data_IF_795092282312
#
_entry.id   IF_795092282312
#
_cell.length_a   1.000
_cell.length_b   1.000
_cell.length_c   1.000
_cell.angle_alpha   90.00
_cell.angle_beta   90.00
_cell.angle_gamma   90.00
#
_symmetry.space_group_name_H-M   'P 1'
#
loop_
_entity.id
_entity.type
_entity.pdbx_description
1 polymer ?
#
# COMPACT_ATOMS: atom_id res chain seq x y z
N UNK A 1 -18.65 -1.27 -0.50
CA UNK A 1 -17.86 -1.16 -1.24
C UNK A 1 -16.29 -1.14 -1.09
N UNK A 2 -15.77 -2.05 -1.69
CA UNK A 2 -14.12 -1.99 -1.17
C UNK A 2 -13.10 -1.29 -2.36
N UNK A 3 -12.22 -0.91 -0.87
CA UNK A 3 -10.73 -0.25 -2.25
C UNK A 3 -9.75 -0.71 -2.10
N UNK A 4 -8.65 -0.79 -2.86
CA UNK A 4 -7.68 -1.82 -2.38
C UNK A 4 -6.76 -0.28 -2.65
N UNK A 5 -5.81 -0.70 -1.77
CA UNK A 5 -4.60 0.48 -1.46
C UNK A 5 -3.36 -0.09 -1.82
N UNK A 6 -2.90 0.48 -1.54
CA UNK A 6 -1.04 0.27 -2.74
C UNK A 6 -0.26 1.42 -2.23
N UNK A 7 0.79 0.99 -1.34
CA UNK A 7 1.95 2.19 -0.80
C UNK A 7 3.40 1.31 -1.09
N UNK A 8 4.57 1.92 -1.48
CA UNK A 8 5.65 1.87 -1.27
C UNK A 8 6.84 1.86 0.17
N UNK A 9 6.72 0.86 0.96
CA UNK A 9 7.46 1.01 1.66
C UNK A 9 9.24 1.09 1.61
N UNK A 10 9.98 1.98 1.75
CA UNK A 10 11.00 1.88 1.66
C UNK A 10 11.81 1.41 3.20
N UNK A 11 12.64 0.54 2.78
CA UNK A 11 14.01 -0.18 3.92
C UNK A 11 14.97 -0.24 3.37
N UNK A 12 16.21 0.12 4.29
CA UNK A 12 17.41 -0.06 3.64
C UNK A 12 17.69 -0.16 2.58
N UNK A 13 17.58 -1.98 2.58
CA UNK A 13 18.05 -2.87 1.96
C UNK A 13 16.87 -3.65 0.93
N UNK A 14 15.93 -3.31 1.50
CA UNK A 14 14.94 -4.32 0.81
C UNK A 14 13.00 -3.56 0.36
N UNK A 15 13.11 -2.54 -0.38
CA UNK A 15 11.31 -2.21 -0.03
C UNK A 15 10.86 -3.20 -0.77
N UNK A 16 8.99 -2.62 -0.22
CA UNK A 16 8.48 -3.25 -0.88
C UNK A 16 6.99 -2.61 -1.02
N UNK A 17 6.40 -2.87 -2.22
CA UNK A 17 4.83 -2.29 -2.36
C UNK A 17 3.44 -3.03 -0.86
N UNK A 18 3.37 -2.02 0.21
CA UNK A 18 2.49 -2.78 0.59
C UNK A 18 0.95 -2.73 0.59
N UNK A 19 0.51 -3.83 0.17
CA UNK A 19 -0.92 -3.78 -0.35
C UNK A 19 -2.01 -4.19 0.80
N UNK A 20 -3.03 -3.55 1.16
CA UNK A 20 -4.03 -3.47 1.92
C UNK A 20 -5.30 -2.95 1.70
N UNK A 21 -6.30 -3.29 1.70
CA UNK A 21 -7.91 -2.95 1.71
C UNK A 21 -8.51 -2.55 2.74
N UNK A 22 -9.20 -1.58 2.28
CA UNK A 22 -10.48 -0.89 2.92
C UNK A 22 -11.65 -1.40 2.33
N UNK A 23 -13.08 -1.24 3.66
CA UNK A 23 -14.30 -1.56 2.84
C UNK A 23 -14.71 -0.80 4.22
N UNK A 24 -16.37 -0.70 3.73
CA UNK A 24 -17.27 0.22 4.36
C UNK A 24 -17.51 -0.91 5.71
N UNK A 25 -17.62 -0.19 6.43
CA UNK A 25 -18.15 -0.58 8.06
C UNK A 25 -18.49 0.21 9.29
N UNK A 26 -18.81 0.20 10.34
CA UNK A 26 -18.79 1.07 11.11
C UNK A 26 -17.78 1.73 11.42
N UNK A 27 -17.23 3.16 11.40
CA UNK A 27 -15.73 3.98 11.86
C UNK A 27 -15.73 4.08 12.95
N UNK A 28 -16.88 3.65 14.39
CA UNK A 28 -16.54 3.91 15.38
C UNK A 28 -15.19 3.05 16.46
N UNK A 29 -14.60 4.18 16.75
CA UNK A 29 -13.46 3.01 17.51
C UNK A 29 -13.31 4.36 18.94
N UNK A 30 -13.46 3.69 19.94
CA UNK A 30 -13.34 4.18 21.37
C UNK A 30 -11.99 4.41 21.83
N UNK A 31 -11.22 5.58 21.48
CA UNK A 31 -10.06 5.83 22.29
C UNK A 31 -9.91 6.11 23.28
N UNK A 32 -8.83 5.66 24.41
CA UNK A 32 -8.67 6.72 25.13
C UNK A 32 -7.44 7.29 25.28
N UNK A 33 -7.30 8.42 25.40
CA UNK A 33 -6.10 9.42 25.36
C UNK A 33 -5.05 9.67 26.07
N UNK A 34 -5.31 8.29 27.17
CA UNK A 34 -4.77 8.05 28.63
C UNK A 34 -3.68 7.05 28.43
N UNK A 35 -2.57 7.49 28.00
CA UNK A 35 -0.80 7.51 27.58
C UNK A 35 -0.59 6.09 27.55
N UNK A 36 -1.45 5.32 26.93
CA UNK A 36 -0.78 3.71 26.17
C UNK A 36 -0.38 3.97 24.92
N UNK A 37 0.48 4.29 24.57
CA UNK A 37 1.29 4.42 23.06
C UNK A 37 0.87 3.17 22.19
N UNK A 38 -0.54 2.53 22.17
CA UNK A 38 -0.67 1.96 21.27
C UNK A 38 -1.71 2.24 20.06
N UNK A 39 -1.42 1.88 19.04
CA UNK A 39 -1.83 2.78 17.57
C UNK A 39 -3.21 1.60 17.49
N UNK A 40 -4.60 2.36 17.38
CA UNK A 40 -5.51 1.86 17.01
C UNK A 40 -5.78 1.08 15.83
N UNK A 41 -6.23 0.04 15.98
CA UNK A 41 -6.80 -0.64 14.34
C UNK A 41 -7.41 0.14 13.78
N UNK A 42 -7.24 -0.27 12.36
CA UNK A 42 -8.41 1.04 11.41
C UNK A 42 -9.76 0.28 11.67
N UNK A 43 -10.98 0.17 11.48
CA UNK A 43 -12.19 -0.20 11.90
C UNK A 43 -12.66 -0.68 10.30
N UNK A 44 -12.16 0.38 9.24
CA UNK A 44 -12.25 0.09 8.16
C UNK A 44 -11.17 -0.77 7.23
N UNK A 45 -10.12 -0.87 7.86
CA UNK A 45 -9.22 -1.43 7.13
C UNK A 45 -9.84 -3.36 7.02
N UNK A 46 -9.72 -3.98 6.08
CA UNK A 46 -9.90 -5.43 6.07
C UNK A 46 -8.77 -6.33 6.84
N UNK A 47 -8.74 -7.35 7.39
CA UNK A 47 -8.11 -8.68 8.06
C UNK A 47 -7.07 -8.86 6.53
N UNK A 48 -6.12 -9.44 6.73
CA UNK A 48 -5.72 -10.14 6.20
C UNK A 48 -6.14 -11.31 4.81
N UNK A 49 -6.46 -12.27 5.48
CA UNK A 49 -7.95 -13.34 5.36
C UNK A 49 -8.80 -12.56 4.39
N UNK A 50 -9.45 -11.72 4.64
CA UNK A 50 -10.46 -10.91 3.98
C UNK A 50 -10.12 -10.32 2.78
N UNK A 51 -8.86 -9.84 2.80
CA UNK A 51 -8.10 -9.27 1.58
C UNK A 51 -7.92 -10.22 0.82
N UNK A 52 -7.40 -11.50 1.30
CA UNK A 52 -7.40 -12.78 0.44
C UNK A 52 -8.07 -13.18 -0.35
N UNK A 53 -9.03 -13.31 0.10
CA UNK A 53 -10.78 -14.48 -0.02
C UNK A 53 -11.10 -12.78 -1.07
N UNK A 54 -10.69 -11.53 -1.09
CA UNK A 54 -11.39 -10.71 -1.80
C UNK A 54 -10.71 -10.26 -3.14
N UNK A 55 -9.07 -10.20 -2.93
CA UNK A 55 -8.88 -10.09 -4.11
C UNK A 55 -8.88 -11.47 -4.82
N UNK A 56 -8.69 -13.09 -4.36
CA UNK A 56 -9.37 -13.85 -5.18
C UNK A 56 -10.42 -13.79 -6.05
N UNK A 57 -11.73 -13.29 -5.42
CA UNK A 57 -12.69 -12.74 -6.02
C UNK A 57 -12.91 -11.81 -6.87
N UNK A 58 -11.85 -11.23 -7.09
CA UNK A 58 -11.86 -10.15 -7.99
C UNK A 58 -11.02 -10.42 -9.47
N UNK A 59 -10.49 -11.83 -9.11
CA UNK A 59 -9.52 -12.19 -9.95
C UNK A 59 -8.17 -11.41 -10.32
N UNK A 60 -7.29 -10.84 -9.40
CA UNK A 60 -6.76 -9.87 -9.16
C UNK A 60 -5.51 -10.26 -9.84
N UNK A 61 -4.57 -9.89 -10.99
CA UNK A 61 -3.33 -10.18 -11.58
C UNK A 61 -2.09 -10.81 -10.09
N UNK A 62 -2.85 -9.92 -8.82
CA UNK A 62 -1.64 -9.84 -7.75
C UNK A 62 -1.93 -11.67 -7.12
N UNK A 63 -3.46 -12.15 -7.21
CA UNK A 63 -3.21 -13.69 -7.09
C UNK A 63 -2.24 -14.66 -7.99
N UNK A 64 -1.66 -14.10 -9.07
CA UNK A 64 -0.64 -15.21 -9.52
C UNK A 64 0.57 -14.86 -8.86
N UNK A 65 0.93 -13.64 -8.00
CA UNK A 65 2.23 -13.50 -7.64
C UNK A 65 2.56 -13.76 -6.34
N UNK A 66 1.42 -13.82 -5.80
CA UNK A 66 1.15 -14.40 -4.36
C UNK A 66 1.47 -15.97 -4.37
N UNK A 67 1.67 -16.66 -5.77
CA UNK A 67 1.80 -18.04 -5.31
C UNK A 67 3.22 -18.37 -5.65
N UNK A 68 3.78 -19.14 -4.01
CA UNK A 68 5.16 -19.62 -4.33
C UNK A 68 5.10 -20.41 -5.94
N UNK A 69 6.71 -21.04 -6.14
CA UNK A 69 6.64 -21.94 -7.31
C UNK A 69 6.54 -23.20 -6.26
N UNK A 70 5.22 -23.79 -7.02
CA UNK A 70 5.30 -25.54 -6.86
C UNK A 70 6.44 -25.98 -6.55
N UNK A 71 7.30 -26.61 -5.84
CA UNK A 71 8.07 -27.52 -5.56
C UNK A 71 7.24 -28.52 -6.61
N UNK A 72 7.88 -28.99 -7.37
CA UNK A 72 7.62 -30.09 -8.56
C UNK A 72 8.07 -31.44 -7.51
N UNK A 73 7.47 -31.85 -6.49
CA UNK A 73 7.64 -33.60 -5.91
C UNK A 73 7.14 -34.26 -7.11
N UNK A 74 8.03 -34.71 -7.92
CA UNK A 74 7.58 -35.42 -8.64
C UNK A 74 7.72 -36.83 -8.16
N UNK A 75 6.01 -37.00 -7.69
CA UNK A 75 5.54 -38.71 -7.08
C UNK A 75 4.52 -39.02 -8.69
N UNK A 76 5.02 -39.98 -9.13
CA UNK A 76 4.54 -40.69 -9.96
C UNK A 76 2.99 -41.48 -9.26
N UNK A 77 1.86 -41.19 -9.41
CA UNK A 77 0.78 -41.53 -9.03
C UNK A 77 -1.05 -40.86 -9.93
N UNK A 78 -1.02 -41.21 -10.69
CA UNK A 78 -2.47 -41.30 -10.88
C UNK A 78 -3.53 -41.24 -9.80
N UNK A 79 -4.33 -39.71 -9.40
CA UNK A 79 -5.01 -39.82 -9.22
C UNK A 79 -5.70 -38.31 -9.01
N UNK A 80 -7.42 -38.03 -9.61
CA UNK A 80 -7.86 -36.95 -9.81
C UNK A 80 -7.96 -36.39 -8.51
N UNK A 81 -7.76 -34.85 -7.87
CA UNK A 81 -7.06 -34.38 -6.89
C UNK A 81 -8.67 -33.71 -7.11
N UNK A 82 -9.72 -32.65 -6.81
CA UNK A 82 -10.76 -31.92 -6.74
C UNK A 82 -9.43 -30.34 -5.93
N UNK A 83 -9.73 -29.46 -6.96
CA UNK A 83 -9.15 -27.99 -6.34
C UNK A 83 -9.64 -27.26 -5.43
N UNK A 84 -8.66 -27.92 -4.42
CA UNK A 84 -8.93 -26.95 -3.06
C UNK A 84 -8.54 -25.24 -3.55
N UNK A 85 -9.86 -24.68 -2.54
CA UNK A 85 -9.13 -23.44 -2.58
C UNK A 85 -7.66 -22.55 -2.20
N UNK A 86 -7.42 -21.69 -3.62
CA UNK A 86 -5.93 -21.76 -3.19
C UNK A 86 -5.66 -20.63 -2.15
N UNK A 87 -5.50 -21.40 -0.79
CA UNK A 87 -4.61 -20.31 -0.37
C UNK A 87 -3.98 -19.13 -0.46
N UNK A 88 -3.80 -18.12 -0.41
CA UNK A 88 -2.88 -16.82 -0.24
C UNK A 88 -1.92 -16.66 1.00
N UNK A 89 -0.45 -17.76 0.64
CA UNK A 89 0.35 -17.53 2.00
C UNK A 89 1.20 -16.62 1.92
N UNK A 90 1.11 -15.32 2.15
CA UNK A 90 1.82 -14.01 2.36
C UNK A 90 1.91 -13.74 3.89
N UNK A 91 3.04 -13.85 4.11
CA UNK A 91 3.51 -12.94 5.35
C UNK A 91 2.58 -12.14 6.00
N UNK A 92 1.39 -12.27 6.69
CA UNK A 92 0.35 -10.75 7.06
C UNK A 92 1.61 -9.68 7.62
N UNK A 93 1.26 -8.55 7.28
CA UNK A 93 2.36 -7.52 7.63
C UNK A 93 1.42 -6.37 8.03
N UNK A 94 1.69 -5.75 9.48
CA UNK A 94 0.92 -4.86 9.83
C UNK A 94 2.05 -3.63 9.66
N UNK A 95 0.92 -2.50 9.02
CA UNK A 95 1.83 -0.89 9.35
C UNK A 95 0.75 0.07 9.41
N UNK A 96 1.59 1.30 10.01
CA UNK A 96 0.75 2.40 10.34
C UNK A 96 0.66 3.25 9.26
N UNK A 97 -0.52 3.97 9.62
CA UNK A 97 -0.91 4.88 8.19
C UNK A 97 -1.94 5.93 8.64
N UNK A 98 -1.41 7.46 8.62
CA UNK A 98 -2.10 8.63 9.41
C UNK A 98 -3.16 8.61 8.02
N UNK A 99 -4.71 8.57 8.19
CA UNK A 99 -5.77 8.52 7.42
C UNK A 99 -6.48 9.54 8.36
N UNK A 100 -7.14 10.28 7.40
CA UNK A 100 -8.46 11.68 7.72
C UNK A 100 -9.38 10.84 8.94
N UNK A 101 -9.59 11.47 9.94
CA UNK A 101 -10.29 11.44 11.08
C UNK A 101 -11.17 12.16 11.84
N UNK A 102 -12.75 11.93 11.78
CA UNK A 102 -12.89 13.09 12.85
C UNK A 102 -12.94 12.50 14.16
N UNK A 103 -12.74 13.79 14.72
CA UNK A 103 -12.86 13.68 16.40
C UNK A 103 -13.74 14.35 16.77
N UNK A 104 -14.99 14.37 17.45
CA UNK A 104 -15.61 15.23 18.05
C UNK A 104 -14.88 15.79 19.17
N UNK A 105 -15.24 17.19 19.25
CA UNK A 105 -14.93 17.76 20.78
C UNK A 105 -15.41 17.57 22.14
N UNK A 106 -16.48 16.93 21.79
CA UNK A 106 -16.88 16.56 23.36
C UNK A 106 -17.21 14.82 23.62
N UNK A 107 -15.94 14.80 24.70
CA UNK A 107 -15.92 14.01 25.42
C UNK A 107 -16.30 13.77 27.18
N UNK A 108 -17.73 13.54 27.42
CA UNK A 108 -17.82 12.99 29.06
C UNK A 108 -16.83 12.28 29.15
N UNK A 109 -15.89 11.82 30.04
CA UNK A 109 -15.52 10.70 31.03
C UNK A 109 -14.79 10.38 30.03
N UNK A 110 -13.14 11.14 29.28
CA UNK A 110 -12.13 10.49 29.11
C UNK A 110 -11.76 9.61 28.33
N UNK A 111 -12.91 9.30 27.62
CA UNK A 111 -12.95 8.38 26.35
C UNK A 111 -13.44 8.75 25.01
N UNK A 112 -12.46 9.32 24.02
CA UNK A 112 -12.90 10.27 22.66
C UNK A 112 -13.52 9.15 21.37
N UNK A 113 -14.65 9.23 21.47
CA UNK A 113 -14.78 8.25 20.20
C UNK A 113 -14.23 9.08 18.65
N UNK A 114 -13.60 8.35 18.16
CA UNK A 114 -12.71 8.56 16.64
C UNK A 114 -13.41 8.25 15.22
N UNK A 115 -13.37 8.43 14.38
CA UNK A 115 -14.11 7.60 13.12
C UNK A 115 -13.42 8.18 11.88
N UNK A 116 -12.22 6.82 11.30
CA UNK A 116 -11.85 7.48 10.09
C UNK A 116 -12.69 7.76 9.13
N UNK A 117 -12.20 8.14 8.21
CA UNK A 117 -13.03 8.37 6.70
C UNK A 117 -12.46 7.93 6.05
N UNK A 118 -13.53 7.11 5.63
CA UNK A 118 -13.51 5.89 4.53
C UNK A 118 -13.09 6.73 2.81
N UNK A 119 -11.93 5.88 1.84
CA UNK A 119 -11.39 6.68 1.16
C UNK A 119 -12.35 7.29 -0.02
N UNK A 120 -13.47 6.12 -0.19
CA UNK A 120 -14.56 6.68 -1.05
C UNK A 120 -15.36 8.01 -1.05
N UNK A 121 -15.27 8.70 0.49
CA UNK A 121 -15.90 10.04 0.61
C UNK A 121 -14.96 11.24 0.54
N UNK A 122 -13.41 10.95 0.62
CA UNK A 122 -12.26 11.88 0.03
C UNK A 122 -13.28 12.77 -1.10
N UNK A 123 -12.81 13.88 -0.74
CA UNK A 123 -13.31 15.53 -1.47
C UNK A 123 -14.78 15.99 -1.32
N UNK A 124 -15.93 14.85 -0.22
CA UNK A 124 -17.03 15.47 -0.48
C UNK A 124 -16.84 16.52 0.86
N UNK A 125 -17.22 17.77 0.47
CA UNK A 125 -17.71 18.84 1.32
C UNK A 125 -18.27 18.13 2.60
N UNK A 126 -17.48 18.30 3.31
CA UNK A 126 -17.73 18.02 5.23
C UNK A 126 -17.56 19.37 6.24
N UNK A 127 -19.10 19.50 7.03
CA UNK A 127 -18.84 20.24 7.68
C UNK A 127 -18.14 20.68 9.07
N UNK A 128 -17.64 19.42 9.44
CA UNK A 128 -16.62 19.06 10.59
C UNK A 128 -15.04 19.00 10.08
N UNK A 129 -14.52 19.15 11.28
CA UNK A 129 -12.98 19.21 11.23
C UNK A 129 -12.11 17.62 10.97
N UNK A 130 -11.53 17.59 10.26
CA UNK A 130 -10.52 16.25 9.89
C UNK A 130 -9.16 16.36 10.49
N UNK A 131 -8.97 14.98 11.16
CA UNK A 131 -7.35 15.01 11.50
C UNK A 131 -6.92 14.22 10.82
N UNK A 132 -5.50 14.21 10.71
CA UNK A 132 -4.50 13.28 10.26
C UNK A 132 -4.43 12.55 11.64
N UNK A 133 -4.97 11.07 11.84
CA UNK A 133 -4.54 10.34 13.02
C UNK A 133 -4.16 9.02 12.73
N UNK A 134 -2.97 8.40 13.27
CA UNK A 134 -2.16 7.24 13.21
C UNK A 134 -2.99 5.68 13.26
N UNK A 135 -3.47 5.34 12.28
CA UNK A 135 -4.26 4.06 12.24
C UNK A 135 -3.17 2.72 12.10
N UNK A 136 -3.42 1.75 12.55
CA UNK A 136 -2.88 -0.10 12.12
C UNK A 136 -3.50 -0.29 11.20
N UNK A 137 -2.97 -1.26 10.33
CA UNK A 137 -3.67 -1.79 9.39
C UNK A 137 -2.88 -3.27 9.00
N UNK A 138 -3.59 -4.11 8.47
CA UNK A 138 -2.81 -5.27 7.99
C UNK A 138 -3.00 -5.59 6.39
N UNK A 139 -2.16 -6.32 5.87
CA UNK A 139 -1.82 -6.09 4.85
C UNK A 139 -0.32 -7.20 4.09
N UNK A 140 -0.29 -6.81 3.02
CA UNK A 140 0.70 -8.32 1.97
C UNK A 140 1.53 -6.90 1.45
N UNK A 141 3.05 -7.04 1.44
CA UNK A 141 4.17 -6.93 1.32
C UNK A 141 4.91 -7.89 0.02
N UNK A 142 4.57 -6.71 -1.42
CA UNK A 142 5.08 -7.50 -2.65
C UNK A 142 6.33 -7.02 -2.56
N UNK A 143 7.16 -7.77 -3.05
CA UNK A 143 8.96 -7.83 -3.39
C UNK A 143 8.69 -6.56 -4.77
N UNK A 144 10.16 -5.81 -4.93
CA UNK A 144 10.09 -5.04 -5.87
C UNK A 144 9.73 -5.81 -7.24
N UNK A 145 10.31 -7.09 -7.47
CA UNK A 145 9.69 -8.56 -8.87
C UNK A 145 8.41 -7.78 -8.72
N UNK A 146 7.70 -8.63 -7.68
CA UNK A 146 5.94 -8.84 -8.22
C UNK A 146 5.55 -7.49 -8.00
N UNK A 147 6.13 -6.50 -7.22
CA UNK A 147 5.11 -5.19 -7.07
C UNK A 147 5.17 -4.81 -8.70
N UNK A 148 6.45 -4.77 -9.35
CA UNK A 148 6.50 -4.27 -10.67
C UNK A 148 5.39 -4.61 -11.71
N UNK A 149 5.33 -6.26 -11.67
CA UNK A 149 4.75 -7.02 -12.20
C UNK A 149 2.67 -6.68 -11.98
N UNK A 150 2.52 -7.29 -11.10
CA UNK A 150 1.07 -6.09 -10.21
C UNK A 150 0.96 -5.02 -10.83
N UNK A 151 1.65 -4.03 -10.50
CA UNK A 151 1.74 -2.67 -10.93
C UNK A 151 1.65 -2.26 -12.69
N UNK A 152 1.90 -3.09 -13.06
CA UNK A 152 1.79 -3.23 -14.83
C UNK A 152 0.42 -3.99 -15.36
N UNK A 153 -0.50 -4.77 -14.35
CA UNK A 153 -1.13 -5.70 -15.24
C UNK A 153 -2.63 -5.07 -14.78
N UNK A 154 -2.41 -3.77 -13.83
CA UNK A 154 -3.43 -2.55 -13.76
C UNK A 154 -3.75 -2.08 -14.86
N UNK A 155 -5.15 -2.17 -14.96
CA UNK A 155 -5.92 -1.40 -16.48
C UNK A 155 -5.11 0.01 -16.78
N UNK A 156 -5.41 -0.03 -17.85
CA UNK A 156 -4.71 1.70 -18.21
C UNK A 156 -5.97 2.82 -18.34
N UNK A 157 -7.04 2.11 -18.26
CA UNK A 157 -8.32 2.85 -17.90
C UNK A 157 -8.60 2.97 -16.48
N UNK A 158 -8.12 2.31 -15.41
CA UNK A 158 -7.77 2.23 -14.28
C UNK A 158 -7.77 3.57 -13.74
N UNK A 159 -6.76 4.45 -14.27
CA UNK A 159 -6.32 5.87 -13.74
C UNK A 159 -7.26 6.45 -14.14
N UNK A 160 -8.09 6.48 -15.03
CA UNK A 160 -9.67 7.19 -15.68
C UNK A 160 -10.86 7.29 -14.08
N UNK A 161 -10.85 6.13 -13.46
CA UNK A 161 -11.31 6.68 -12.06
C UNK A 161 -12.42 5.14 -12.19
N UNK A 162 -12.78 4.44 -13.29
CA UNK A 162 -13.84 3.83 -13.49
C UNK A 162 -14.00 2.07 -12.67
N UNK A 163 -12.66 1.62 -12.50
CA UNK A 163 -12.01 1.21 -11.52
C UNK A 163 -12.17 1.33 -10.21
N UNK A 164 -13.49 1.64 -9.69
CA UNK A 164 -14.09 1.99 -7.94
C UNK A 164 -13.23 1.43 -6.68
N UNK A 165 -12.63 0.15 -7.19
CA UNK A 165 -12.18 -0.58 -6.16
C UNK A 165 -10.61 0.03 -6.38
N UNK A 166 -9.87 0.55 -6.97
CA UNK A 166 -8.68 0.72 -6.64
C UNK A 166 -8.57 2.06 -6.17
N UNK A 167 -7.83 2.31 -5.01
CA UNK A 167 -7.17 3.79 -4.70
C UNK A 167 -6.50 4.70 -5.41
N UNK A 168 -6.58 5.50 -5.15
CA UNK A 168 -5.87 7.00 -5.75
C UNK A 168 -3.89 6.67 -5.58
N UNK A 169 -4.10 6.22 -4.40
CA UNK A 169 -3.14 5.80 -4.49
C UNK A 169 -2.11 4.48 -5.04
N UNK A 170 -3.12 3.56 -5.48
CA UNK A 170 -2.55 2.39 -6.65
C UNK A 170 -2.72 3.15 -7.87
N UNK A 171 -3.80 3.61 -8.31
CA UNK A 171 -3.32 4.54 -9.80
C UNK A 171 -2.16 5.38 -9.72
N UNK A 172 -2.21 5.88 -8.49
CA UNK A 172 -0.73 6.89 -8.89
C UNK A 172 0.94 6.14 -8.64
N UNK A 173 0.62 5.09 -8.13
CA UNK A 173 1.87 3.77 -7.95
C UNK A 173 1.92 3.37 -9.45
N UNK A 174 0.97 3.10 -10.15
CA UNK A 174 1.00 2.32 -11.39
C UNK A 174 1.05 3.33 -12.33
N UNK A 175 0.83 4.55 -12.61
CA UNK A 175 1.50 5.55 -13.49
C UNK A 175 3.08 5.87 -13.45
N UNK A 176 3.66 5.64 -11.88
CA UNK A 176 5.04 6.32 -11.70
C UNK A 176 5.78 5.37 -12.36
N UNK A 177 5.21 3.58 -11.82
CA UNK A 177 5.84 2.09 -12.20
C UNK A 177 5.81 2.24 -13.52
N UNK A 178 5.41 2.59 -15.01
CA UNK A 178 4.95 2.49 -16.29
C UNK A 178 6.35 3.77 -16.33
N UNK A 179 6.46 5.19 -16.19
CA UNK A 179 7.30 6.02 -16.50
C UNK A 179 8.72 5.23 -15.62
N UNK A 180 9.08 4.50 -14.57
CA UNK A 180 9.79 4.38 -14.68
C UNK A 180 10.58 2.83 -15.43
N UNK A 181 9.74 2.23 -15.81
CA UNK A 181 9.84 1.47 -16.82
C UNK A 181 10.26 1.89 -18.37
N UNK A 182 9.72 2.64 -18.61
CA UNK A 182 10.22 3.94 -19.70
C UNK A 182 11.24 3.90 -19.87
N UNK A 183 11.78 5.00 -18.41
CA UNK A 183 13.03 5.80 -18.03
C UNK A 183 13.86 4.43 -18.22
N UNK A 184 13.83 3.21 -17.99
CA UNK A 184 14.92 1.92 -17.75
C UNK A 184 15.20 1.84 -19.48
N UNK A 185 13.93 1.40 -20.49
CA UNK A 185 13.99 1.34 -21.72
C UNK A 185 14.88 2.24 -22.57
N UNK A 186 14.89 3.90 -21.86
CA UNK A 186 15.84 4.19 -22.81
C UNK A 186 16.90 4.89 -21.71
N UNK A 187 17.43 3.46 -21.16
CA UNK A 187 18.65 3.82 -20.50
C UNK A 187 19.17 5.16 -19.57
N UNK A 188 17.94 5.56 -18.65
CA UNK A 188 17.76 7.05 -18.13
C UNK A 188 18.25 6.61 -16.88
N UNK A 189 19.51 5.60 -16.60
CA UNK A 189 20.25 6.05 -15.53
C UNK A 189 21.86 5.65 -15.18
N UNK A 190 22.18 5.72 -14.10
CA UNK A 190 23.73 6.02 -14.14
C UNK A 190 24.06 5.66 -12.54
N UNK A 191 24.97 4.41 -12.70
CA UNK A 191 26.10 3.81 -11.54
C UNK A 191 26.29 4.89 -10.47
N UNK A 192 26.24 4.85 -8.96
CA UNK A 192 25.94 5.61 -8.11
C UNK A 192 26.74 5.19 -7.00
N UNK A 193 27.55 5.39 -6.27
CA UNK A 193 28.12 4.98 -5.26
C UNK A 193 28.01 6.28 -4.08
N UNK A 194 27.15 5.93 -2.77
CA UNK A 194 26.11 6.05 -1.83
C UNK A 194 27.37 5.97 -0.86
N UNK A 195 27.25 6.75 0.56
CA UNK A 195 27.88 6.47 1.92
C UNK A 195 26.65 6.24 2.62
N UNK A 196 26.22 4.98 3.63
CA UNK A 196 24.79 4.35 3.97
C UNK A 196 25.72 4.89 5.22
N UNK A 197 24.43 5.17 5.83
CA UNK A 197 24.18 5.29 7.56
C UNK A 197 25.72 5.08 8.48
N UNK A 198 25.58 3.67 8.35
CA UNK A 198 26.61 2.86 9.15
C UNK A 198 27.89 3.27 8.55
N UNK A 199 28.43 3.91 7.53
CA UNK A 199 29.29 4.43 7.07
C UNK A 199 30.02 3.73 5.95
N UNK A 200 29.19 2.33 5.59
CA UNK A 200 29.47 1.60 4.44
C UNK A 200 29.31 2.47 3.28
N UNK A 201 29.68 1.56 2.00
CA UNK A 201 29.70 2.18 0.69
C UNK A 201 28.62 1.06 0.01
N UNK A 202 27.60 1.90 -0.84
CA UNK A 202 26.53 1.01 -1.57
C UNK A 202 26.43 1.46 -2.65
N UNK A 203 26.63 0.48 -4.43
CA UNK A 203 26.57 0.61 -5.16
C UNK A 203 25.13 0.62 -5.33
N UNK A 204 24.51 1.57 -6.06
CA UNK A 204 23.00 1.84 -6.79
C UNK A 204 22.72 2.43 -7.52
N UNK A 205 22.13 2.11 -8.60
CA UNK A 205 21.12 2.78 -9.90
C UNK A 205 20.68 3.86 -9.48
N UNK A 206 20.90 5.07 -10.35
CA UNK A 206 20.43 6.42 -10.36
C UNK A 206 19.78 6.74 -11.16
N UNK A 207 18.25 7.05 -11.00
CA UNK A 207 17.17 7.64 -12.61
C UNK A 207 18.14 9.51 -12.60
N UNK A 208 18.68 9.28 -14.37
CA UNK A 208 18.83 10.07 -14.72
C UNK A 208 17.62 11.13 -15.59
N UNK A 209 17.40 12.16 -15.01
CA UNK A 209 16.25 13.30 -15.31
C UNK A 209 17.22 14.39 -16.14
N UNK A 210 17.24 14.09 -16.97
CA UNK A 210 18.43 15.27 -17.89
C UNK A 210 17.64 16.00 -18.78
N UNK A 211 16.59 15.49 -19.03
CA UNK A 211 15.90 15.99 -20.14
C UNK A 211 14.65 17.24 -19.38
N UNK A 212 14.37 18.39 -20.23
CA UNK A 212 12.93 19.01 -19.83
C UNK A 212 11.23 18.23 -19.51
N UNK A 213 11.30 17.73 -20.60
CA UNK A 213 10.30 16.76 -20.76
C UNK A 213 10.13 15.42 -19.62
N UNK A 214 11.29 15.25 -18.68
CA UNK A 214 11.17 13.90 -17.79
C UNK A 214 11.19 14.71 -16.31
N UNK A 215 11.90 16.20 -16.38
CA UNK A 215 11.46 17.40 -15.05
C UNK A 215 10.23 17.57 -14.83
N UNK A 216 9.98 18.08 -15.94
CA UNK A 216 8.47 18.62 -16.08
C UNK A 216 7.54 17.09 -15.04
N UNK A 217 7.74 16.30 -15.96
CA UNK A 217 6.71 14.83 -15.66
C UNK A 217 6.97 14.50 -14.31
N UNK A 218 7.90 14.73 -13.50
CA UNK A 218 8.30 14.53 -12.20
C UNK A 218 7.86 15.10 -11.18
N UNK A 219 7.42 17.12 -11.66
CA UNK A 219 7.23 18.24 -11.01
C UNK A 219 5.63 17.40 -11.04
N UNK A 220 4.77 17.16 -11.99
CA UNK A 220 3.32 16.51 -12.19
C UNK A 220 3.49 15.74 -10.87
N UNK A 221 4.11 14.45 -11.06
CA UNK A 221 4.08 13.79 -10.24
C UNK A 221 3.83 14.14 -8.60
N UNK A 222 4.90 14.83 -7.98
CA UNK A 222 5.24 15.32 -7.00
C UNK A 222 3.92 16.14 -6.86
N UNK A 223 3.29 16.97 -7.79
CA UNK A 223 2.24 17.34 -7.31
C UNK A 223 0.85 16.74 -6.88
N UNK A 224 0.76 15.95 -7.73
CA UNK A 224 -0.49 14.94 -8.02
C UNK A 224 -0.67 13.89 -6.74
N UNK A 225 0.55 13.94 -5.95
CA UNK A 225 1.12 12.91 -5.55
C UNK A 225 0.02 12.34 -4.30
N UNK A 226 -1.34 11.54 -3.96
CA UNK A 226 -1.61 11.32 -2.81
C UNK A 226 -1.16 11.76 -1.80
N UNK A 227 -1.89 12.27 -1.01
CA UNK A 227 -1.77 12.23 0.75
C UNK A 227 -1.53 11.08 1.38
N UNK A 228 -1.93 9.95 1.21
CA UNK A 228 -1.81 8.98 2.27
C UNK A 228 -0.22 8.10 1.39
N UNK A 229 0.26 8.91 0.05
CA UNK A 229 1.59 8.17 -0.49
C UNK A 229 2.91 9.05 0.62
N UNK A 230 2.31 10.08 1.45
CA UNK A 230 3.26 11.27 1.74
C UNK A 230 3.63 10.72 3.42
N UNK A 231 2.26 10.15 3.81
CA UNK A 231 2.38 10.14 5.45
C UNK A 231 2.39 8.82 6.50
N UNK A 232 3.57 7.96 5.78
CA UNK A 232 3.54 7.00 6.20
C UNK A 232 5.18 7.38 7.71
N UNK A 233 4.36 6.62 8.67
CA UNK A 233 5.65 6.41 10.15
C UNK A 233 5.93 5.28 9.68
N UNK A 234 7.66 5.57 10.06
CA UNK A 234 8.12 4.32 10.45
C UNK A 234 7.98 4.09 12.08
N UNK A 235 6.98 2.90 11.76
CA UNK A 235 6.90 2.22 13.09
C UNK A 235 7.81 2.80 14.49
N UNK A 236 7.42 3.09 15.54
CA UNK A 236 8.44 3.13 16.68
C UNK A 236 8.35 1.45 17.15
N UNK A 237 9.57 0.89 16.19
CA UNK A 237 10.28 -0.29 16.70
C UNK A 237 11.35 -0.07 17.08
N UNK A 238 11.26 -0.72 18.63
CA UNK A 238 12.15 -0.98 19.51
C UNK A 238 13.85 -1.46 18.60
N UNK A 239 14.63 -0.38 19.39
CA UNK A 239 15.97 -1.05 18.88
C UNK A 239 16.04 -2.08 19.78
N UNK A 240 16.42 -2.85 19.14
CA UNK A 240 17.39 -4.04 19.71
C UNK A 240 17.92 -5.41 18.79
#
# INVERSE_FOLDING_TARGET
MAILHGNWLLKSQKGCLFIWGETWRSPRVNFESNGSGDIPLNPLAMTSVELSEWLVSQKMAITNFIQQPKIAIATTGRTRKAATPTEISLPTHSHIIALPTYIPEESTEGTSAIFPVHSASLGLETDSPQYLQPWRVEGFCLNPSEAVKFLAAIPLNAAKGEDAFLGGDLRFWSQVSRWSLDLISRCKFLPRIERQSDGAFAAKWQVLLDSAVDGTRLEKFSADMPLVCRTYQEGLGTGD
#
